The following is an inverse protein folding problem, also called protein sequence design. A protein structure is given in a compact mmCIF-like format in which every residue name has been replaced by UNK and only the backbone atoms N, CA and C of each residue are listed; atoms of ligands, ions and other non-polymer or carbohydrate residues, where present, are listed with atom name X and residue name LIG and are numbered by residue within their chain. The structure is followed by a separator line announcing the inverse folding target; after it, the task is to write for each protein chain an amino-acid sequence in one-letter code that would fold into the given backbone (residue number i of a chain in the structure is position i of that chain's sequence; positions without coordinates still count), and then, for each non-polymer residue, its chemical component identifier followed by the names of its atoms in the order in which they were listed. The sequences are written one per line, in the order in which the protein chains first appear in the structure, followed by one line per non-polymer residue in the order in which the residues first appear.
data_IF_034168784861
#
_entry.id   IF_034168784861
#
_cell.length_a   1.000
_cell.length_b   1.000
_cell.length_c   1.000
_cell.angle_alpha   90.00
_cell.angle_beta   90.00
_cell.angle_gamma   90.00
#
_symmetry.space_group_name_H-M   'P 1'
#
loop_
_entity.id
_entity.type
_entity.pdbx_description
1 polymer ?
#
# COMPACT_ATOMS: atom_id res chain seq x y z
N UNK A 1 -3.81 6.47 18.85
CA UNK A 1 -2.46 5.20 18.39
C UNK A 1 -1.62 5.44 19.47
N UNK A 2 -1.59 3.66 19.76
CA UNK A 2 -1.00 3.05 20.66
C UNK A 2 0.70 2.85 20.04
N UNK A 3 1.50 2.93 20.56
CA UNK A 3 3.02 2.71 20.21
C UNK A 3 3.43 1.52 21.37
N UNK A 4 4.04 0.69 21.38
CA UNK A 4 5.36 -0.06 21.35
C UNK A 4 6.10 -0.18 21.32
N UNK A 5 6.97 0.80 22.53
CA UNK A 5 8.43 0.09 22.57
C UNK A 5 8.97 -0.97 23.12
N UNK A 6 9.35 -1.57 21.93
CA UNK A 6 10.10 -3.13 21.89
C UNK A 6 11.45 -3.16 23.03
N UNK A 7 11.97 -2.19 23.41
CA UNK A 7 13.31 -1.70 24.02
C UNK A 7 12.97 -2.14 25.89
N UNK A 8 11.77 -0.93 25.95
CA UNK A 8 10.92 -0.73 27.18
C UNK A 8 10.36 -1.65 27.46
N UNK A 9 9.24 -2.15 26.77
CA UNK A 9 8.72 -3.45 26.75
C UNK A 9 7.24 -2.79 27.03
N UNK A 10 7.24 -1.04 27.00
CA UNK A 10 5.82 -0.60 27.67
C UNK A 10 5.26 -0.25 25.98
N UNK A 11 3.76 0.41 26.89
CA UNK A 11 3.02 0.85 25.69
C UNK A 11 2.93 2.37 26.12
N UNK A 12 2.47 3.06 25.28
CA UNK A 12 2.18 4.34 24.98
C UNK A 12 1.65 5.06 24.29
N UNK A 13 0.32 5.69 24.89
CA UNK A 13 -0.42 6.46 23.79
C UNK A 13 0.47 7.97 23.19
N UNK A 14 -0.10 8.03 22.05
CA UNK A 14 0.16 9.14 21.26
C UNK A 14 -0.81 10.42 21.64
N UNK A 15 -0.56 11.17 22.09
CA UNK A 15 -1.86 12.45 21.80
C UNK A 15 -2.35 12.62 20.21
N UNK A 16 -4.02 12.67 20.70
CA UNK A 16 -4.95 12.57 19.66
C UNK A 16 -4.62 13.97 18.98
N UNK A 17 -4.60 14.09 17.57
CA UNK A 17 -4.91 15.05 16.90
C UNK A 17 -6.14 15.33 17.60
N UNK A 18 -6.70 16.95 18.54
CA UNK A 18 -8.10 16.80 18.35
C UNK A 18 -9.30 16.90 18.27
N UNK A 19 -8.50 17.64 17.09
CA UNK A 19 -9.99 18.02 15.82
C UNK A 19 -9.93 17.17 14.59
N UNK A 20 -9.21 15.83 15.18
CA UNK A 20 -9.59 14.56 14.03
C UNK A 20 -9.85 13.54 14.61
N UNK A 21 -11.29 13.49 14.95
CA UNK A 21 -11.85 12.75 15.12
C UNK A 21 -11.92 11.60 14.02
N UNK A 22 -11.56 10.43 13.65
CA UNK A 22 -12.06 9.56 12.86
C UNK A 22 -13.39 9.50 12.25
N UNK A 23 -13.80 9.42 11.46
CA UNK A 23 -14.82 9.51 10.37
C UNK A 23 -15.46 7.73 10.66
N UNK A 24 -14.86 6.97 11.17
CA UNK A 24 -14.89 5.69 10.82
C UNK A 24 -15.44 4.98 12.07
N UNK A 25 -16.19 3.71 12.31
CA UNK A 25 -16.61 3.30 13.36
C UNK A 25 -15.55 2.68 14.01
N UNK A 26 -15.98 2.81 15.85
CA UNK A 26 -14.72 2.91 16.64
C UNK A 26 -13.63 3.42 16.53
N UNK A 27 -13.29 4.85 16.00
CA UNK A 27 -12.17 5.71 15.77
C UNK A 27 -11.04 4.66 14.81
N UNK A 28 -11.25 3.41 13.57
CA UNK A 28 -10.09 2.90 13.11
C UNK A 28 -9.99 3.92 11.96
N UNK A 29 -9.41 3.43 10.99
CA UNK A 29 -8.77 4.25 9.65
C UNK A 29 -8.72 3.08 8.79
N UNK A 30 -8.82 3.54 7.54
CA UNK A 30 -8.79 2.76 6.19
C UNK A 30 -7.53 1.94 6.18
N UNK A 31 -6.49 2.57 5.95
CA UNK A 31 -4.75 1.97 5.74
C UNK A 31 -4.17 2.73 6.49
N UNK A 32 -3.00 2.77 6.87
CA UNK A 32 -1.75 3.22 7.06
C UNK A 32 -0.12 2.83 6.15
N UNK A 33 0.32 3.48 6.30
CA UNK A 33 1.99 3.34 5.32
C UNK A 33 3.05 4.06 6.50
N UNK A 34 4.02 3.53 6.60
CA UNK A 34 5.19 4.50 6.96
C UNK A 34 6.19 4.64 6.00
N UNK A 35 6.63 6.21 5.53
CA UNK A 35 7.43 6.64 4.63
C UNK A 35 7.95 7.99 4.92
N UNK A 36 9.19 7.79 4.62
CA UNK A 36 10.17 8.88 5.16
C UNK A 36 10.77 9.18 6.65
N UNK A 37 9.86 8.01 7.77
CA UNK A 37 10.07 7.74 9.18
C UNK A 37 9.00 8.71 9.26
N UNK A 38 7.84 8.79 8.48
CA UNK A 38 6.21 9.46 8.87
C UNK A 38 5.15 8.20 9.24
N UNK A 39 4.97 7.96 9.37
CA UNK A 39 3.06 7.34 9.90
C UNK A 39 2.26 8.31 8.77
N UNK A 40 1.67 7.63 7.95
CA UNK A 40 0.96 7.87 6.86
C UNK A 40 -0.55 7.42 7.32
N UNK A 41 -1.42 7.90 7.44
CA UNK A 41 -2.81 7.35 7.65
C UNK A 41 -3.81 7.73 7.02
N UNK A 42 -4.73 7.09 5.95
CA UNK A 42 -5.59 7.35 5.53
C UNK A 42 -7.28 7.22 6.15
N UNK A 43 -7.97 7.97 6.67
CA UNK A 43 -9.72 7.88 7.02
C UNK A 43 -10.41 7.81 5.73
N UNK A 44 -11.72 8.02 5.99
CA UNK A 44 -12.82 7.46 4.81
C UNK A 44 -12.46 9.24 4.14
N UNK A 45 -12.36 10.33 5.49
CA UNK A 45 -12.90 11.71 4.61
C UNK A 45 -11.07 12.04 4.43
N UNK A 46 -9.85 11.94 5.44
CA UNK A 46 -9.33 12.93 5.84
C UNK A 46 -7.61 11.63 5.21
N UNK A 47 -6.61 12.76 4.98
CA UNK A 47 -5.02 12.04 5.51
C UNK A 47 -4.28 12.67 6.31
N UNK A 48 -4.05 11.36 7.42
CA UNK A 48 -2.93 12.17 8.14
C UNK A 48 -1.78 12.10 8.21
N UNK A 49 -0.88 12.54 8.67
CA UNK A 49 0.79 11.86 8.50
C UNK A 49 1.51 12.51 10.35
N UNK A 50 1.77 11.74 10.89
CA UNK A 50 2.18 11.82 12.09
C UNK A 50 3.94 11.59 12.12
N UNK A 51 4.48 12.37 12.35
CA UNK A 51 6.07 12.79 12.74
C UNK A 51 6.52 11.85 13.85
N UNK A 52 6.87 10.74 13.92
CA UNK A 52 6.94 10.16 15.82
C UNK A 52 8.01 10.88 16.61
N UNK A 53 9.39 12.13 15.96
CA UNK A 53 10.06 12.22 16.26
C UNK A 53 10.07 13.36 16.75
N UNK A 54 8.90 14.96 16.21
CA UNK A 54 8.73 15.40 16.66
C UNK A 54 7.08 15.19 17.56
N UNK A 55 6.46 14.55 17.54
CA UNK A 55 4.94 14.28 18.29
C UNK A 55 4.20 14.82 17.55
N UNK A 56 4.30 15.83 15.99
CA UNK A 56 3.54 16.58 15.31
C UNK A 56 2.65 15.67 14.34
N UNK A 57 1.69 16.62 14.14
CA UNK A 57 -0.06 15.88 13.35
C UNK A 57 0.03 17.10 12.37
N UNK A 58 -0.10 16.06 10.79
CA UNK A 58 -0.76 17.29 9.94
C UNK A 58 -1.53 16.60 8.64
N UNK A 59 -2.27 17.55 8.76
CA UNK A 59 -3.93 16.89 8.49
C UNK A 59 -4.19 17.23 6.67
N UNK A 60 -4.69 16.40 5.88
CA UNK A 60 -4.81 16.81 4.69
C UNK A 60 -5.94 16.25 4.41
N UNK A 61 -6.83 17.55 3.51
CA UNK A 61 -8.47 17.47 3.18
C UNK A 61 -8.60 16.88 1.58
N UNK A 62 -9.93 16.48 1.72
CA UNK A 62 -10.45 15.36 0.60
C UNK A 62 -10.14 16.11 -0.72
N UNK A 63 -9.52 15.57 -1.58
CA UNK A 63 -8.89 15.78 -2.90
C UNK A 63 -7.01 16.27 -2.88
N UNK A 64 -6.63 16.26 -1.62
CA UNK A 64 -5.38 16.37 -1.72
C UNK A 64 -4.50 15.17 -2.72
N UNK A 65 -3.56 15.55 -3.46
CA UNK A 65 -2.59 14.42 -4.65
C UNK A 65 -2.60 13.66 -3.95
N UNK A 66 -2.28 13.06 -2.50
CA UNK A 66 -2.02 11.54 -2.42
C UNK A 66 -3.60 10.98 -2.22
N UNK A 67 -4.21 11.78 -1.69
CA UNK A 67 -5.61 10.88 -1.60
C UNK A 67 -6.33 10.34 -3.16
N UNK A 68 -5.85 10.73 -3.90
CA UNK A 68 -6.46 10.78 -5.18
C UNK A 68 -6.59 9.08 -5.54
N UNK A 69 -5.45 8.38 -5.60
CA UNK A 69 -5.21 7.22 -5.87
C UNK A 69 -4.75 6.28 -4.91
N UNK A 70 -4.74 6.89 -3.06
CA UNK A 70 -4.57 6.05 -1.82
C UNK A 70 -5.58 4.93 -1.86
N UNK A 71 -5.19 3.58 -2.15
CA UNK A 71 -6.29 2.56 -1.72
C UNK A 71 -5.80 1.55 -1.19
N UNK A 72 -6.39 0.55 -0.55
CA UNK A 72 -5.52 -0.54 -0.13
C UNK A 72 -6.25 -1.73 -1.68
N UNK A 73 -5.15 -2.67 -1.86
CA UNK A 73 -4.10 -3.05 -1.07
C UNK A 73 -3.20 -2.08 -1.62
N UNK A 74 -1.95 -1.76 -1.07
CA UNK A 74 -0.76 -0.74 -1.22
C UNK A 74 0.31 -1.47 -0.47
N UNK A 75 1.18 -0.82 -0.86
CA UNK A 75 2.88 -1.57 -0.35
C UNK A 75 3.86 0.05 -0.47
N UNK A 76 4.65 0.00 0.65
CA UNK A 76 5.65 1.22 0.46
C UNK A 76 6.80 0.29 0.25
N UNK A 77 7.81 0.83 -0.87
CA UNK A 77 9.26 0.43 -1.30
C UNK A 77 10.05 1.59 -1.81
N UNK A 78 11.08 1.68 -0.80
CA UNK A 78 12.03 2.83 -0.92
C UNK A 78 11.35 3.82 -0.20
N UNK A 79 10.09 4.06 0.67
CA UNK A 79 9.62 5.09 0.78
C UNK A 79 8.85 5.88 0.08
N UNK A 80 8.15 4.85 -1.38
CA UNK A 80 7.47 5.19 -2.31
C UNK A 80 5.77 4.74 -2.15
N UNK A 81 5.03 5.00 -2.21
CA UNK A 81 3.86 4.20 -2.25
C UNK A 81 2.90 3.97 -3.57
N UNK A 82 3.16 1.93 -3.00
CA UNK A 82 2.27 1.61 -4.90
C UNK A 82 1.06 0.84 -4.65
N UNK A 83 -0.05 1.15 -5.15
CA UNK A 83 -1.59 1.46 -5.30
C UNK A 83 -1.81 0.57 -6.37
N UNK A 84 -2.89 -0.07 -6.65
CA UNK A 84 -3.22 0.09 -7.94
C UNK A 84 -4.45 0.57 -7.85
N UNK A 85 -4.29 0.73 -9.50
CA UNK A 85 -5.30 1.63 -10.34
C UNK A 85 -6.07 1.13 -11.45
N UNK A 86 -7.73 0.11 -10.83
CA UNK A 86 -8.33 -0.39 -11.54
C UNK A 86 -9.50 -0.19 -12.38
N UNK A 87 -9.37 1.66 -12.73
CA UNK A 87 -9.92 2.19 -13.66
C UNK A 87 -8.43 2.58 -14.29
N UNK A 88 -7.66 2.20 -14.43
CA UNK A 88 -6.38 2.94 -15.13
C UNK A 88 -6.47 4.16 -16.13
N UNK A 89 -6.67 5.00 -15.56
CA UNK A 89 -6.69 6.02 -15.22
C UNK A 89 -5.45 6.75 -16.01
N UNK A 90 -4.00 6.37 -15.67
CA UNK A 90 -2.68 6.57 -16.13
C UNK A 90 -2.69 5.39 -17.07
N UNK A 91 -3.69 4.46 -17.97
CA UNK A 91 -3.23 3.82 -18.98
C UNK A 91 -2.67 2.52 -18.28
N UNK A 92 -1.93 2.28 -17.03
CA UNK A 92 -1.11 1.62 -16.27
C UNK A 92 -2.15 1.17 -14.57
N UNK A 93 -2.06 -0.43 -14.44
CA UNK A 93 -2.68 -1.23 -13.59
C UNK A 93 -2.27 -0.38 -12.16
N UNK A 94 -0.87 -0.44 -12.12
CA UNK A 94 -0.56 0.40 -10.83
C UNK A 94 0.54 1.65 -11.01
N UNK A 95 -0.26 2.31 -9.84
CA UNK A 95 0.66 3.94 -9.68
C UNK A 95 1.92 4.12 -8.74
N UNK A 96 2.90 4.86 -8.58
CA UNK A 96 3.38 5.15 -7.54
C UNK A 96 3.29 6.57 -7.19
N UNK A 97 2.98 7.30 -5.50
CA UNK A 97 3.27 7.77 -4.88
C UNK A 97 4.47 8.19 -4.63
N UNK A 98 5.09 9.64 -4.83
CA UNK A 98 6.01 9.87 -4.14
C UNK A 98 5.82 10.88 -3.53
N UNK A 99 6.58 10.88 -2.38
CA UNK A 99 6.25 12.29 -1.40
C UNK A 99 6.66 13.71 -1.95
N UNK A 100 8.37 13.23 -2.20
CA UNK A 100 9.18 14.14 -1.97
C UNK A 100 8.46 15.09 -3.70
N UNK A 101 8.08 14.24 -4.73
CA UNK A 101 7.53 15.42 -5.80
C UNK A 101 6.01 15.39 -5.53
N UNK A 102 4.85 14.84 -4.22
CA UNK A 102 4.17 15.11 -4.14
C UNK A 102 2.97 14.44 -5.44
N UNK A 103 3.16 13.54 -6.03
CA UNK A 103 2.85 13.53 -7.33
C UNK A 103 2.79 11.72 -7.52
N UNK A 104 1.48 11.55 -8.31
CA UNK A 104 1.33 10.21 -8.23
C UNK A 104 1.63 9.77 -9.93
N UNK A 105 2.44 8.62 -10.26
CA UNK A 105 3.38 8.27 -11.46
C UNK A 105 3.12 6.72 -11.81
N UNK A 106 2.81 6.31 -13.13
CA UNK A 106 2.47 4.92 -13.56
C UNK A 106 3.31 4.38 -13.30
N UNK A 107 3.54 3.19 -12.97
CA UNK A 107 4.25 1.98 -13.21
C UNK A 107 4.55 1.49 -13.96
N UNK A 108 5.49 1.95 -14.80
CA UNK A 108 5.27 1.61 -16.82
C UNK A 108 6.16 0.06 -17.04
N UNK A 109 6.10 -0.63 -17.86
CA UNK A 109 6.43 -2.07 -18.26
C UNK A 109 5.40 -3.38 -17.85
N UNK A 110 4.93 -3.05 -16.81
CA UNK A 110 4.17 -3.60 -16.21
C UNK A 110 2.57 -4.11 -17.12
N UNK A 111 2.57 -4.99 -18.04
CA UNK A 111 1.73 -4.86 -19.16
C UNK A 111 0.94 -6.27 -18.98
N UNK A 112 0.24 -6.98 -18.57
CA UNK A 112 -0.88 -7.80 -18.66
C UNK A 112 -0.39 -9.23 -16.84
N UNK A 113 -1.02 -8.18 -16.03
CA UNK A 113 -1.41 -8.83 -14.48
C UNK A 113 -2.44 -9.46 -15.16
N UNK A 114 -2.41 -10.72 -14.13
CA UNK A 114 -3.91 -11.45 -14.59
C UNK A 114 -5.30 -10.22 -14.06
N UNK A 115 -6.41 -10.90 -14.69
CA UNK A 115 -7.51 -9.77 -14.23
C UNK A 115 -7.55 -10.75 -12.33
N UNK A 116 -7.22 -9.89 -11.55
CA UNK A 116 -6.91 -9.78 -10.30
C UNK A 116 -8.24 -9.33 -9.71
N UNK A 117 -8.78 -9.66 -8.93
CA UNK A 117 -9.30 -8.87 -8.11
C UNK A 117 -8.78 -8.18 -6.91
N UNK A 118 -8.57 -6.73 -7.08
CA UNK A 118 -8.11 -5.80 -6.75
C UNK A 118 -7.98 -5.93 -5.11
N UNK A 119 -9.27 -5.48 -5.01
CA UNK A 119 -9.87 -5.18 -3.63
C UNK A 119 -9.41 -6.83 -2.35
N UNK A 120 -9.84 -7.77 -3.02
CA UNK A 120 -9.12 -9.20 -2.30
C UNK A 120 -7.69 -9.10 -2.38
N UNK A 121 -6.68 -8.62 -3.29
CA UNK A 121 -5.24 -8.55 -3.54
C UNK A 121 -4.73 -7.95 -2.08
N UNK A 122 -3.38 -8.15 -2.35
CA UNK A 122 -2.83 -7.71 -1.03
C UNK A 122 -1.21 -7.63 -1.80
N UNK A 123 -0.61 -7.02 -1.46
CA UNK A 123 0.93 -5.81 -1.87
C UNK A 123 1.46 -6.21 -0.76
N UNK A 124 3.02 -6.43 -1.30
CA UNK A 124 4.17 -6.80 0.13
C UNK A 124 5.80 -6.21 -0.36
N UNK A 125 6.41 -5.85 0.22
CA UNK A 125 7.83 -5.47 -0.06
C UNK A 125 8.63 -6.63 0.22
N UNK A 126 9.16 -7.71 -0.52
CA UNK A 126 9.81 -8.98 -0.47
C UNK A 126 11.75 -7.99 -0.76
N UNK A 127 12.32 -8.04 -0.36
CA UNK A 127 13.77 -7.11 -0.50
C UNK A 127 13.95 -6.18 -1.90
N UNK A 128 12.74 -5.05 -1.53
CA UNK A 128 13.26 -4.28 -2.63
C UNK A 128 12.03 -4.67 -4.13
N UNK A 129 11.54 -5.86 -4.10
CA UNK A 129 10.48 -6.37 -5.06
C UNK A 129 9.23 -5.67 -4.84
N UNK A 130 8.41 -6.01 -5.70
CA UNK A 130 6.97 -6.00 -5.24
C UNK A 130 6.38 -6.89 -5.46
N UNK A 131 5.93 -7.87 -4.38
CA UNK A 131 5.08 -8.90 -4.66
C UNK A 131 3.31 -8.71 -4.71
N UNK A 132 2.44 -9.13 -5.66
CA UNK A 132 1.47 -9.28 -5.21
C UNK A 132 0.48 -10.59 -5.11
N UNK A 133 0.11 -10.46 -4.50
CA UNK A 133 -0.58 -12.25 -4.27
C UNK A 133 -2.86 -11.53 -4.22
N UNK A 134 -2.92 -12.66 -4.76
CA UNK A 134 -4.45 -12.40 -5.35
C UNK A 134 -5.33 -14.06 -5.97
N UNK A 135 -6.43 -13.83 -6.05
CA UNK A 135 -7.78 -14.66 -6.61
C UNK A 135 -7.84 -13.86 -7.82
N UNK A 136 -8.24 -14.37 -9.41
CA UNK A 136 -8.57 -13.68 -10.51
C UNK A 136 -9.89 -14.26 -10.44
N UNK A 137 -10.37 -13.50 -11.36
CA UNK A 137 -12.03 -13.59 -11.80
C UNK A 137 -12.31 -14.65 -13.24
N UNK A 138 -11.42 -15.98 -12.42
CA UNK A 138 -11.61 -17.15 -13.59
C UNK A 138 -12.49 -18.08 -12.48
N UNK A 139 -13.03 -19.73 -13.29
CA UNK A 139 -13.91 -19.96 -12.57
C UNK A 139 -13.08 -20.62 -11.02
N UNK A 140 -12.14 -21.00 -11.52
CA UNK A 140 -11.13 -21.47 -10.23
C UNK A 140 -10.43 -20.55 -9.24
N UNK A 141 -10.83 -20.62 -8.15
CA UNK A 141 -10.18 -19.63 -6.96
C UNK A 141 -9.29 -19.42 -6.33
N UNK A 142 -7.75 -19.78 -7.65
CA UNK A 142 -6.50 -19.99 -7.52
C UNK A 142 -5.62 -18.54 -7.02
N UNK A 143 -4.90 -18.46 -5.63
CA UNK A 143 -4.53 -17.61 -5.37
C UNK A 143 -3.40 -17.60 -6.43
N UNK A 144 -2.69 -16.46 -6.68
CA UNK A 144 -1.45 -16.38 -7.48
C UNK A 144 -0.73 -15.40 -6.49
N UNK A 145 0.35 -15.84 -6.70
CA UNK A 145 1.45 -14.85 -6.50
C UNK A 145 2.85 -14.19 -7.86
N UNK A 146 2.51 -13.09 -7.96
CA UNK A 146 3.03 -12.24 -9.08
C UNK A 146 4.16 -11.57 -8.35
N UNK A 147 5.43 -11.49 -9.05
CA UNK A 147 6.44 -11.08 -8.42
C UNK A 147 7.16 -10.27 -9.26
N UNK A 148 7.46 -8.75 -9.09
CA UNK A 148 7.92 -7.68 -9.81
C UNK A 148 8.87 -6.85 -9.45
N UNK A 149 9.76 -7.09 -10.21
CA UNK A 149 11.24 -6.56 -9.82
C UNK A 149 11.14 -5.10 -10.42
N UNK A 150 11.73 -4.03 -9.64
CA UNK A 150 11.37 -2.30 -9.74
C UNK A 150 13.14 -1.93 -10.47
N UNK A 151 12.74 -0.95 -11.44
CA UNK A 151 14.27 -0.36 -12.02
C UNK A 151 13.45 1.22 -12.06
N UNK A 152 15.08 2.25 -11.12
CA UNK A 152 14.84 3.34 -11.47
C UNK A 152 15.77 3.54 -12.79
N UNK A 153 14.88 4.13 -13.59
CA UNK A 153 15.41 4.90 -14.88
C UNK A 153 15.67 6.61 -14.95
N UNK A 154 16.10 6.88 -16.44
CA UNK A 154 16.16 8.55 -16.85
C UNK A 154 14.95 8.95 -15.93
N UNK A 155 14.81 10.30 -15.57
CA UNK A 155 14.50 11.27 -15.05
C UNK A 155 13.04 10.91 -14.42
N UNK A 156 13.42 10.19 -13.46
CA UNK A 156 12.48 9.21 -11.96
C UNK A 156 11.64 8.35 -12.45
N UNK A 157 11.66 7.99 -13.50
CA UNK A 157 10.81 7.12 -13.93
C UNK A 157 10.36 5.51 -13.45
N UNK A 158 9.68 4.70 -12.52
CA UNK A 158 9.69 3.68 -12.29
C UNK A 158 9.20 2.59 -13.42
N UNK A 159 9.89 1.80 -13.47
CA UNK A 159 9.71 0.66 -14.57
C UNK A 159 9.45 -0.62 -13.16
N UNK A 160 8.70 -1.34 -14.05
CA UNK A 160 8.49 -2.81 -13.56
C UNK A 160 8.39 -3.99 -14.63
N UNK A 161 9.52 -5.26 -13.77
CA UNK A 161 8.92 -6.26 -14.85
C UNK A 161 8.87 -7.33 -13.86
N UNK A 162 7.54 -7.79 -14.75
CA UNK A 162 6.97 -9.31 -14.17
C UNK A 162 8.15 -10.51 -14.21
N UNK A 163 8.60 -10.54 -12.90
CA UNK A 163 9.50 -12.01 -13.09
C UNK A 163 9.19 -13.06 -13.16
N UNK A 164 7.79 -13.21 -12.31
CA UNK A 164 6.89 -14.76 -12.02
C UNK A 164 5.91 -14.39 -12.02
N UNK A 165 4.83 -15.51 -12.25
CA UNK A 165 3.27 -15.27 -11.99
C UNK A 165 2.97 -17.23 -11.57
N UNK A 166 2.81 -17.12 -10.40
CA UNK A 166 2.89 -18.65 -9.79
C UNK A 166 1.57 -18.96 -9.34
N UNK A 167 0.80 -19.99 -9.40
CA UNK A 167 -0.12 -20.32 -8.56
C UNK A 167 0.43 -20.79 -7.22
N UNK A 168 -0.12 -20.18 -6.01
CA UNK A 168 0.72 -20.56 -4.85
C UNK A 168 -0.72 -21.28 -3.78
N UNK A 169 -1.57 -21.39 -4.09
CA UNK A 169 -2.68 -22.41 -3.85
C UNK A 169 -3.59 -22.35 -4.83
N UNK A 170 -4.41 -23.79 -5.02
CA UNK A 170 -5.52 -24.16 -6.07
C UNK A 170 -6.38 -24.61 -5.15
N UNK A 171 -7.31 -23.97 -4.94
CA UNK A 171 -8.64 -24.25 -4.27
C UNK A 171 -9.85 -24.33 -4.94
N UNK A 172 -11.37 -25.12 -5.04
CA UNK A 172 -12.36 -25.00 -5.46
C UNK A 172 -13.21 -23.71 -4.62
N UNK A 173 -12.50 -23.31 -3.57
CA UNK A 173 -13.36 -22.42 -2.49
C UNK A 173 -12.28 -21.32 -2.71
N UNK A 174 -13.60 -20.46 -2.33
CA UNK A 174 -12.20 -18.46 -2.23
C UNK A 174 -11.80 -18.26 -1.30
N UNK A 175 -10.02 -18.71 -1.45
CA UNK A 175 -8.75 -18.14 -0.44
C UNK A 175 -9.13 -16.79 -0.13
N UNK A 176 -9.03 -16.26 1.27
CA UNK A 176 -9.04 -14.68 1.47
C UNK A 176 -7.43 -15.09 2.01
N UNK A 177 -7.08 -13.70 1.72
CA UNK A 177 -5.67 -13.54 2.59
C UNK A 177 -5.77 -12.21 3.29
N UNK A 178 -5.92 -12.71 4.71
CA UNK A 178 -5.22 -11.41 5.96
C UNK A 178 -4.17 -10.96 5.69
N UNK A 179 -3.14 -11.10 5.84
CA UNK A 179 -2.02 -10.61 6.28
C UNK A 179 -0.73 -11.30 5.30
N UNK A 180 0.13 -10.18 4.65
CA UNK A 180 1.13 -10.55 4.11
C UNK A 180 2.33 -10.08 4.44
N UNK A 181 3.43 -10.54 4.69
CA UNK A 181 4.39 -9.29 5.00
C UNK A 181 5.83 -10.42 5.04
N UNK A 182 6.89 -10.10 4.42
CA UNK A 182 8.16 -10.50 4.35
C UNK A 182 8.62 -10.74 6.46
N UNK A 183 9.29 -12.21 6.18
CA UNK A 183 9.92 -12.53 7.23
C UNK A 183 11.38 -12.62 7.03
N UNK A 184 12.27 -11.64 8.08
CA UNK A 184 13.58 -12.09 8.10
C UNK A 184 14.03 -12.97 8.97
N UNK A 185 14.64 -13.90 8.86
CA UNK A 185 14.85 -14.71 9.84
C UNK A 185 16.64 -14.31 10.02
#
# INVERSE_FOLDING_TARGET
IEVFDVEKRTWSSVPDPSDCNSSMPGGGFVTSVVMQDRIYILDAMRGLVYEPRQGTWQSWELGSKLMYFWRKPCCVIEDLLYCFDPRCVLRHPILVYDPDEMVWSPLKGVNRLPYLKYFECKMANLGGKLMVFGTTHRPYNDTWCIEIVLERRERGEIWGKVVSVTPVLRSENSPYIDLCSSVTF
#
